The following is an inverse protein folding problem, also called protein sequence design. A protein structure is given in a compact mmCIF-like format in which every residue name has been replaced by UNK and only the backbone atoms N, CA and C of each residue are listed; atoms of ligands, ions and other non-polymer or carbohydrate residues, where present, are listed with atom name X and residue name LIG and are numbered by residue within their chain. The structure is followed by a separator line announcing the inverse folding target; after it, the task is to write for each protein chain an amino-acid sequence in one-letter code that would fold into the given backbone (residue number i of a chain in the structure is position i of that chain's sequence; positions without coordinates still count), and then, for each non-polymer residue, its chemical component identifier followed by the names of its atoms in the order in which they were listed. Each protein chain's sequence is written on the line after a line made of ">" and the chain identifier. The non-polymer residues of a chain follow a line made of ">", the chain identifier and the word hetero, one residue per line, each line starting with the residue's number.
data_IF_253486332464
#
_entry.id   IF_253486332464
#
_cell.length_a   1.000
_cell.length_b   1.000
_cell.length_c   1.000
_cell.angle_alpha   90.00
_cell.angle_beta   90.00
_cell.angle_gamma   90.00
#
_symmetry.space_group_name_H-M   'P 1'
#
loop_
_entity.id
_entity.type
_entity.pdbx_description
1 polymer ?
#
# COMPACT_ATOMS: atom_id res chain seq x y z
N UNK A 1 26.63 10.33 -12.02
CA UNK A 1 25.63 9.62 -11.99
C UNK A 1 24.45 11.35 -11.97
N UNK A 2 23.58 11.28 -12.77
CA UNK A 2 22.83 12.60 -12.51
C UNK A 2 22.08 12.34 -11.34
N UNK A 3 22.39 13.82 -10.57
CA UNK A 3 21.24 14.26 -9.44
C UNK A 3 19.98 15.06 -9.84
N UNK A 4 19.32 14.29 -9.17
CA UNK A 4 17.85 14.75 -9.42
C UNK A 4 17.21 15.45 -8.55
N UNK A 5 16.44 16.16 -8.24
CA UNK A 5 15.47 16.52 -7.17
C UNK A 5 13.91 16.38 -7.63
N UNK A 6 13.70 15.95 -6.75
CA UNK A 6 11.84 15.28 -6.53
C UNK A 6 10.99 16.20 -5.81
N UNK A 7 9.96 16.86 -6.52
CA UNK A 7 9.49 17.66 -6.04
C UNK A 7 7.81 16.90 -5.96
N UNK A 8 7.04 16.83 -4.58
CA UNK A 8 6.25 16.26 -4.68
C UNK A 8 5.08 17.59 -3.51
N UNK A 9 4.13 17.39 -4.79
CA UNK A 9 2.42 18.09 -4.06
C UNK A 9 1.42 17.42 -4.01
N UNK A 10 1.27 17.63 -2.35
CA UNK A 10 -0.10 16.97 -1.85
C UNK A 10 -1.31 17.57 -2.71
N UNK A 11 -2.17 16.86 -3.10
CA UNK A 11 -3.52 16.88 -2.99
C UNK A 11 -4.35 16.85 -2.68
N UNK A 12 -5.20 17.33 -2.56
CA UNK A 12 -7.03 17.41 -1.39
C UNK A 12 -8.16 16.52 -2.13
N UNK A 13 -7.68 15.92 -3.62
CA UNK A 13 -8.84 15.49 -3.92
C UNK A 13 -8.16 14.51 -5.19
N UNK A 14 -8.01 13.59 -5.08
CA UNK A 14 -7.56 12.44 -5.17
C UNK A 14 -8.83 11.61 -6.52
N UNK A 15 -9.09 11.44 -7.34
CA UNK A 15 -9.75 10.84 -8.09
C UNK A 15 -9.49 9.25 -8.53
N UNK A 16 -9.96 8.26 -9.12
CA UNK A 16 -9.98 7.22 -9.29
C UNK A 16 -8.86 7.04 -10.62
N UNK A 17 -8.68 6.32 -10.99
CA UNK A 17 -7.52 5.54 -11.96
C UNK A 17 -8.39 4.15 -12.67
N UNK A 18 -8.23 4.48 -14.00
CA UNK A 18 -7.93 3.11 -14.99
C UNK A 18 -6.60 3.01 -15.19
N UNK A 19 -6.09 1.94 -14.48
CA UNK A 19 -4.29 1.85 -14.33
C UNK A 19 -4.60 1.35 -15.97
N UNK A 20 -3.93 1.69 -16.98
CA UNK A 20 -3.11 1.09 -18.13
C UNK A 20 -2.51 -0.64 -17.90
N UNK A 21 -2.43 -1.59 -18.21
CA UNK A 21 -1.96 -2.74 -17.72
C UNK A 21 -0.37 -2.80 -18.30
N UNK A 22 0.18 -1.81 -19.80
CA UNK A 22 1.30 -1.80 -20.23
C UNK A 22 2.07 -0.98 -19.13
N UNK A 23 1.99 -0.51 -17.95
CA UNK A 23 2.39 -0.35 -17.18
C UNK A 23 2.33 -1.31 -15.63
N UNK A 24 2.04 -2.09 -15.91
CA UNK A 24 1.81 -3.39 -15.22
C UNK A 24 3.15 -3.76 -14.72
N UNK A 25 4.28 -3.99 -15.29
CA UNK A 25 5.60 -4.73 -15.42
C UNK A 25 6.63 -3.01 -14.17
N UNK A 26 6.48 -2.17 -15.23
CA UNK A 26 7.45 -1.32 -14.76
C UNK A 26 6.76 -0.85 -12.97
N UNK A 27 5.48 -1.14 -12.51
CA UNK A 27 5.05 -0.83 -11.27
C UNK A 27 4.64 -1.60 -10.85
N UNK A 28 5.57 -2.62 -10.69
CA UNK A 28 4.84 -3.95 -10.19
C UNK A 28 4.86 -3.99 -9.24
N UNK A 29 6.11 -3.24 -8.41
CA UNK A 29 6.56 -3.48 -6.76
C UNK A 29 6.04 -2.24 -6.47
N UNK A 30 5.16 -0.88 -6.81
CA UNK A 30 4.78 0.14 -6.43
C UNK A 30 3.09 -0.47 -6.47
N UNK A 31 2.40 -1.24 -6.82
CA UNK A 31 1.31 -1.17 -6.85
C UNK A 31 0.54 -1.79 -5.40
N UNK A 32 0.89 -2.16 -4.47
CA UNK A 32 0.63 -1.84 -2.94
C UNK A 32 0.43 0.09 -2.76
N UNK A 33 1.40 0.41 -2.73
CA UNK A 33 1.04 1.90 -2.10
C UNK A 33 -0.39 2.57 -3.07
N UNK A 34 -0.18 2.02 -5.02
CA UNK A 34 -0.80 2.44 -5.45
C UNK A 34 -2.42 2.18 -4.81
N UNK A 35 -2.81 0.98 -4.75
CA UNK A 35 -3.66 0.69 -4.12
C UNK A 35 -4.23 1.13 -3.04
N UNK A 36 -3.19 1.71 -1.72
CA UNK A 36 -3.57 2.87 -0.87
C UNK A 36 -4.04 3.95 -1.12
N UNK A 37 -3.24 4.56 -2.14
CA UNK A 37 -3.57 5.97 -2.69
C UNK A 37 -4.99 6.02 -3.46
N UNK A 38 -5.12 4.95 -4.29
CA UNK A 38 -6.65 4.68 -5.01
C UNK A 38 -7.78 4.15 -3.99
N UNK A 39 -7.49 3.63 -2.44
CA UNK A 39 -8.41 3.84 -1.68
C UNK A 39 -8.70 4.80 -1.33
N UNK A 40 -7.88 5.96 -1.03
CA UNK A 40 -8.52 7.50 -0.55
C UNK A 40 -8.94 7.87 -1.96
N UNK A 41 -8.72 7.35 -3.21
CA UNK A 41 -9.15 8.63 -4.51
C UNK A 41 -11.19 8.30 -4.28
N UNK A 42 -11.39 9.19 -4.81
CA UNK A 42 -13.11 9.39 -5.42
C UNK A 42 -12.96 8.51 -6.75
N UNK A 43 -14.56 7.36 -6.16
CA UNK A 43 -14.55 6.87 -7.81
C UNK A 43 -14.19 5.40 -7.34
N UNK A 44 -13.89 4.53 -8.23
CA UNK A 44 -13.91 3.10 -8.39
C UNK A 44 -12.39 3.35 -9.57
N UNK A 45 -11.20 2.74 -8.75
CA UNK A 45 -10.23 2.50 -9.96
C UNK A 45 -9.87 0.82 -10.59
N UNK A 46 -8.94 0.82 -11.30
CA UNK A 46 -9.26 -0.36 -11.72
C UNK A 46 -8.13 -0.63 -12.26
N UNK A 47 -7.52 -2.09 -11.98
CA UNK A 47 -6.18 -2.45 -12.15
C UNK A 47 -6.71 -3.91 -13.09
N UNK A 48 -5.75 -4.00 -14.16
CA UNK A 48 -6.54 -5.31 -14.94
C UNK A 48 -4.79 -5.90 -15.21
N UNK A 49 -4.75 -7.50 -15.46
CA UNK A 49 -3.94 -8.25 -15.66
C UNK A 49 -2.85 -8.33 -14.81
N UNK A 50 -3.09 -8.74 -13.18
CA UNK A 50 -2.03 -8.48 -12.17
C UNK A 50 -1.51 -9.76 -11.84
N UNK A 51 -1.35 -10.87 -12.97
CA UNK A 51 -0.99 -11.80 -12.40
C UNK A 51 0.53 -12.20 -11.86
N UNK A 52 1.39 -11.46 -12.56
CA UNK A 52 2.81 -11.03 -11.99
C UNK A 52 2.80 -10.67 -10.79
N UNK A 53 1.51 -9.90 -9.89
CA UNK A 53 1.95 -9.76 -8.24
C UNK A 53 1.92 -11.18 -7.41
N UNK A 54 1.20 -11.96 -7.93
CA UNK A 54 1.35 -13.41 -7.05
C UNK A 54 2.48 -14.33 -7.45
N UNK A 55 3.38 -14.41 -7.91
CA UNK A 55 4.53 -14.73 -8.17
C UNK A 55 5.91 -14.31 -7.84
N UNK A 56 5.56 -13.02 -7.01
CA UNK A 56 6.32 -12.51 -5.91
C UNK A 56 6.85 -12.90 -4.53
N UNK A 57 8.07 -12.79 -4.22
CA UNK A 57 7.89 -13.03 -2.58
C UNK A 57 6.79 -14.03 -2.00
N UNK A 58 5.88 -13.41 -1.97
CA UNK A 58 4.40 -13.45 -1.44
C UNK A 58 3.31 -13.06 -3.02
N UNK A 59 2.27 -14.20 -2.29
CA UNK A 59 1.26 -13.60 -3.29
C UNK A 59 0.24 -12.35 -3.11
N UNK A 60 1.54 -11.49 -3.65
CA UNK A 60 1.42 -9.98 -3.32
C UNK A 60 0.19 -9.68 -3.69
N UNK A 61 -0.49 -9.66 -4.66
CA UNK A 61 -2.09 -9.32 -4.59
C UNK A 61 -3.09 -9.83 -3.81
N UNK A 62 -3.18 -11.23 -3.50
CA UNK A 62 -4.17 -11.67 -2.18
C UNK A 62 -3.82 -10.76 -1.15
N UNK A 63 -2.48 -10.59 -0.87
CA UNK A 63 -2.11 -9.95 0.29
C UNK A 63 -2.85 -8.20 0.40
N UNK A 64 -2.89 -7.54 -0.37
CA UNK A 64 -3.10 -6.55 -0.95
C UNK A 64 -4.51 -6.68 -0.88
N UNK A 65 -5.04 -7.27 -1.57
CA UNK A 65 -6.66 -6.81 -1.09
C UNK A 65 -7.33 -7.20 -0.01
N UNK A 66 -6.34 -8.48 0.67
CA UNK A 66 -7.15 -8.56 2.44
C UNK A 66 -6.37 -7.59 3.17
N UNK A 67 -5.77 -6.72 3.08
CA UNK A 67 -4.86 -5.79 3.57
C UNK A 67 -6.12 -4.71 3.52
N UNK A 68 -6.48 -4.56 1.96
CA UNK A 68 -7.44 -3.30 1.85
C UNK A 68 -8.83 -3.43 2.47
N UNK A 69 -8.87 -4.60 2.79
CA UNK A 69 -10.66 -5.18 2.95
C UNK A 69 -10.50 -4.82 4.68
N UNK A 70 -9.13 -5.33 5.18
CA UNK A 70 -8.71 -5.18 6.51
C UNK A 70 -9.60 -3.55 6.89
N UNK A 71 -8.77 -2.82 6.19
CA UNK A 71 -8.85 -1.01 6.04
C UNK A 71 -10.58 -0.60 5.95
N UNK A 72 -11.19 -1.68 5.74
CA UNK A 72 -12.19 -0.97 5.33
C UNK A 72 -12.95 -1.20 3.69
N UNK A 73 -11.82 -1.29 3.08
CA UNK A 73 -12.14 -1.09 1.46
C UNK A 73 -13.23 -1.64 0.77
N UNK A 74 -13.91 -1.80 0.14
CA UNK A 74 -14.42 -2.75 -0.58
C UNK A 74 -13.27 -2.97 -2.31
N UNK A 75 -13.30 -4.06 -2.17
CA UNK A 75 -12.38 -4.70 -3.32
C UNK A 75 -13.23 -5.78 -4.16
N UNK A 76 -13.67 -5.43 -5.65
CA UNK A 76 -14.12 -6.58 -6.24
C UNK A 76 -12.64 -7.52 -6.86
N UNK A 77 -12.75 -8.46 -6.78
CA UNK A 77 -11.83 -9.02 -7.63
C UNK A 77 -12.57 -10.15 -9.12
N UNK A 78 -11.98 -10.55 -9.70
CA UNK A 78 -12.03 -10.98 -11.01
C UNK A 78 -10.70 -11.72 -11.54
N UNK A 79 -10.44 -12.45 -11.29
CA UNK A 79 -9.31 -13.97 -11.60
C UNK A 79 -8.07 -12.36 -11.10
N UNK A 80 -7.21 -11.70 -12.09
CA UNK A 80 -5.74 -11.24 -11.75
C UNK A 80 -6.53 -9.51 -12.03
N UNK A 81 -7.77 -9.15 -12.29
CA UNK A 81 -8.30 -7.79 -12.17
C UNK A 81 -8.93 -7.54 -10.39
N UNK A 82 -8.69 -6.64 -10.54
CA UNK A 82 -9.42 -6.35 -8.88
C UNK A 82 -9.93 -4.63 -9.45
N UNK A 83 -11.34 -3.81 -9.05
CA UNK A 83 -11.94 -2.71 -8.44
C UNK A 83 -11.27 -2.32 -7.11
N UNK A 84 -11.57 -1.20 -7.04
CA UNK A 84 -10.83 -0.77 -5.53
C UNK A 84 -11.91 0.53 -5.67
N UNK A 85 -12.83 0.55 -4.75
CA UNK A 85 -13.91 1.62 -4.15
C UNK A 85 -13.43 2.50 -3.33
N UNK A 86 -13.08 3.31 -3.83
CA UNK A 86 -12.18 4.78 -3.25
C UNK A 86 -13.11 5.27 -2.12
N UNK A 87 -12.66 5.46 -0.61
CA UNK A 87 -13.14 6.47 0.15
C UNK A 87 -12.61 7.63 0.48
N UNK A 88 -12.39 8.55 0.00
CA UNK A 88 -11.71 9.93 0.35
C UNK A 88 -11.75 10.62 1.65
N UNK A 89 -12.96 9.57 2.37
CA UNK A 89 -13.36 10.30 3.98
C UNK A 89 -12.78 9.42 4.68
N UNK A 90 -11.76 8.38 4.36
CA UNK A 90 -11.25 6.98 5.40
C UNK A 90 -10.53 7.92 6.35
N UNK A 91 -10.79 7.51 7.31
CA UNK A 91 -9.77 7.88 8.68
C UNK A 91 -10.41 6.30 9.52
N UNK A 92 -8.75 6.03 9.79
CA UNK A 92 -9.05 4.45 10.82
C UNK A 92 -8.76 4.79 11.99
N UNK A 93 -9.81 4.57 13.30
CA UNK A 93 -9.44 4.75 14.54
C UNK A 93 -9.53 3.38 15.12
N UNK A 94 -9.63 2.45 14.81
CA UNK A 94 -9.54 1.38 15.50
C UNK A 94 -8.26 0.21 15.81
N UNK A 95 -7.84 -0.68 16.35
CA UNK A 95 -7.13 -1.42 16.81
C UNK A 95 -6.29 -2.37 15.57
N UNK A 96 -5.50 -2.34 14.69
CA UNK A 96 -4.91 -3.10 13.93
C UNK A 96 -3.82 -3.90 13.99
N UNK A 97 -4.09 -5.31 13.72
CA UNK A 97 -2.83 -6.20 13.83
C UNK A 97 -2.79 -6.65 12.31
N UNK A 98 -1.38 -6.56 12.44
CA UNK A 98 -0.86 -7.03 11.10
C UNK A 98 0.15 -8.09 11.42
N UNK A 99 0.02 -9.31 10.91
CA UNK A 99 0.59 -10.35 11.21
C UNK A 99 0.02 -11.74 9.93
N UNK A 100 1.44 -12.77 10.14
CA UNK A 100 1.03 -13.53 8.58
C UNK A 100 1.13 -13.26 7.02
N UNK A 101 1.95 -12.06 6.86
CA UNK A 101 2.13 -11.46 5.82
C UNK A 101 3.22 -12.14 5.18
N UNK A 102 3.99 -13.29 5.54
CA UNK A 102 5.03 -13.97 4.70
C UNK A 102 6.41 -13.27 4.77
N UNK A 103 6.32 -12.62 6.01
CA UNK A 103 8.04 -11.48 6.06
C UNK A 103 7.63 -10.76 4.79
N UNK A 104 6.71 -10.44 3.95
CA UNK A 104 6.88 -9.54 3.01
C UNK A 104 7.28 -7.76 3.08
N UNK A 105 8.06 -7.78 3.01
CA UNK A 105 8.68 -6.23 3.31
C UNK A 105 7.66 -5.15 2.94
N UNK A 106 7.46 -4.98 1.75
CA UNK A 106 6.56 -4.53 1.11
C UNK A 106 4.74 -4.28 1.98
N UNK A 107 4.39 -5.44 2.00
CA UNK A 107 3.03 -5.19 2.72
C UNK A 107 3.54 -4.23 4.36
N UNK A 108 4.90 -4.68 4.99
CA UNK A 108 5.31 -4.23 5.99
C UNK A 108 5.16 -2.89 6.35
N UNK A 109 5.29 -2.10 4.98
CA UNK A 109 6.13 -0.42 4.55
C UNK A 109 4.91 -0.21 4.41
N UNK A 110 3.60 -0.97 3.25
CA UNK A 110 2.44 -0.64 3.15
C UNK A 110 1.60 -0.24 4.66
N UNK A 111 1.86 -1.50 5.56
CA UNK A 111 1.46 -0.78 7.02
C UNK A 111 1.53 -0.05 7.56
N UNK A 112 3.17 0.55 7.53
CA UNK A 112 3.27 1.30 8.14
C UNK A 112 2.92 2.94 8.00
N UNK A 113 3.01 2.82 6.46
CA UNK A 113 2.42 4.35 5.94
C UNK A 113 1.34 4.37 6.22
N UNK A 114 0.33 3.24 6.28
CA UNK A 114 -1.45 3.84 6.12
C UNK A 114 -1.25 3.74 7.68
N UNK A 115 -0.94 3.31 9.06
CA UNK A 115 -0.98 3.71 10.10
C UNK A 115 -0.57 5.39 10.18
N UNK A 116 0.35 5.81 9.49
CA UNK A 116 0.92 7.25 9.36
C UNK A 116 -0.18 8.23 8.97
N UNK A 117 -0.71 7.70 7.30
CA UNK A 117 -1.43 8.69 6.85
C UNK A 117 -2.85 8.73 6.82
N UNK A 118 -3.37 7.34 7.78
CA UNK A 118 -4.70 7.43 7.74
C UNK A 118 -5.13 7.12 9.21
N UNK A 119 -4.69 7.13 10.09
CA UNK A 119 -4.32 6.74 11.91
C UNK A 119 -4.80 5.24 12.08
N UNK A 120 -5.31 5.41 13.54
CA UNK A 120 -5.61 4.34 14.15
C UNK A 120 -4.23 3.49 14.89
N UNK A 121 -4.45 2.65 15.87
CA UNK A 121 -3.31 2.19 16.32
C UNK A 121 -3.41 1.04 15.75
N UNK A 122 -1.62 0.81 15.77
CA UNK A 122 -1.39 -1.01 14.85
C UNK A 122 0.02 -1.51 15.13
N UNK A 123 -0.39 -2.76 15.38
CA UNK A 123 0.75 -3.60 15.85
C UNK A 123 1.16 -4.48 14.49
N UNK A 124 2.42 -3.64 14.30
CA UNK A 124 2.65 -4.58 12.67
C UNK A 124 3.96 -5.56 13.27
N UNK A 125 3.92 -7.07 13.30
CA UNK A 125 4.84 -7.70 13.12
C UNK A 125 5.56 -7.62 12.05
N UNK A 126 6.43 -8.77 12.17
CA UNK A 126 8.22 -8.81 11.19
C UNK A 126 8.87 -7.72 10.88
N UNK A 127 8.58 -6.52 11.73
CA UNK A 127 9.72 -5.72 11.42
C UNK A 127 11.54 -6.25 10.92
N UNK A 128 11.98 -7.19 11.18
CA UNK A 128 13.82 -7.61 10.31
C UNK A 128 12.78 -7.57 8.88
N UNK A 129 11.54 -8.29 8.61
CA UNK A 129 11.51 -7.58 6.83
C UNK A 129 11.82 -6.71 5.99
N UNK A 130 12.22 -5.76 6.97
CA UNK A 130 12.12 -4.50 6.16
C UNK A 130 13.65 -3.71 5.96
N UNK A 131 14.93 -5.10 7.35
CA UNK A 131 16.33 -4.98 7.13
C UNK A 131 16.55 -5.47 5.88
N UNK A 132 16.03 -6.36 5.00
CA UNK A 132 16.31 -6.68 3.94
C UNK A 132 16.79 -5.94 2.69
N UNK A 133 15.30 -4.84 2.79
CA UNK A 133 15.51 -4.52 1.54
C UNK A 133 15.49 -2.48 1.95
N UNK A 134 15.32 -2.27 3.01
CA UNK A 134 15.57 -0.93 3.66
C UNK A 134 15.65 -0.40 4.83
N UNK A 135 16.78 -0.81 5.40
CA UNK A 135 16.93 -1.06 7.00
C UNK A 135 16.81 0.46 7.42
N UNK A 136 17.39 1.79 6.81
CA UNK A 136 16.92 2.84 7.56
C UNK A 136 15.62 3.21 7.89
N UNK A 137 14.63 2.30 7.55
CA UNK A 137 12.86 3.06 7.02
C UNK A 137 12.34 3.36 8.07
N UNK A 138 12.88 2.60 9.35
CA UNK A 138 11.88 3.15 10.66
C UNK A 138 12.53 4.23 11.64
N UNK A 139 14.10 4.14 10.91
CA UNK A 139 14.46 5.22 11.66
C UNK A 139 14.35 6.72 10.93
N UNK A 140 13.66 6.68 9.47
CA UNK A 140 13.66 7.85 8.53
C UNK A 140 12.01 8.27 9.25
N UNK A 141 11.13 7.18 9.34
CA UNK A 141 9.86 7.64 9.84
C UNK A 141 10.25 7.67 11.06
N UNK A 142 10.60 7.56 12.12
CA UNK A 142 11.13 8.04 13.59
C UNK A 142 11.30 9.93 13.60
N UNK A 143 12.14 10.18 12.24
CA UNK A 143 13.07 11.60 12.25
C UNK A 143 11.64 12.29 11.34
N UNK A 144 11.12 12.00 10.70
CA UNK A 144 9.94 12.76 10.24
C UNK A 144 8.43 13.00 11.11
N UNK A 145 8.78 12.23 12.53
CA UNK A 145 7.40 12.42 13.29
C UNK A 145 6.47 11.05 13.78
N UNK A 146 6.86 9.87 13.46
CA UNK A 146 6.32 8.55 13.71
C UNK A 146 6.97 8.23 15.36
N UNK A 147 5.58 8.13 15.70
CA UNK A 147 5.59 7.33 16.76
C UNK A 147 5.62 5.92 16.86
N UNK A 148 6.56 5.43 17.30
CA UNK A 148 6.99 3.93 17.00
C UNK A 148 7.67 3.35 18.35
N UNK A 149 6.96 2.27 19.07
CA UNK A 149 7.26 1.54 20.34
C UNK A 149 7.70 0.21 19.38
#
# INVERSE_FOLDING_TARGET
>A
EEISDIYVKSKTKLKFINCPSKLNSSAIDEFLIIFLVAAKAKGISKFKNLSEMNKKESKRLDLGIKFLRLIGIKVERFNNDIKIHGNPDLVLTKNYEIKNFLKDHRIFFLSCITALSLGGKWKINDKKSANTSFPEFLKILKKIGAKIN
#
